data_IF_013153822655
#
_entry.id   IF_013153822655
#
_cell.length_a   1.000
_cell.length_b   1.000
_cell.length_c   1.000
_cell.angle_alpha   90.00
_cell.angle_beta   90.00
_cell.angle_gamma   90.00
#
_symmetry.space_group_name_H-M   'P 1'
#
loop_
_entity.id
_entity.type
_entity.pdbx_description
1 polymer ?
#
# COMPACT_ATOMS: atom_id res chain seq x y z
N UNK A 1 7.86 -10.72 26.78
CA UNK A 1 6.58 -9.78 27.98
C UNK A 1 6.74 -8.31 26.77
N UNK A 2 7.38 -8.51 26.17
CA UNK A 2 7.96 -6.81 25.05
C UNK A 2 7.38 -7.16 24.04
N UNK A 3 7.01 -7.91 23.32
CA UNK A 3 6.54 -8.03 22.05
C UNK A 3 5.04 -8.18 21.99
N UNK A 4 4.63 -8.47 23.15
CA UNK A 4 2.88 -8.08 23.33
C UNK A 4 2.77 -6.46 23.88
N UNK A 5 3.48 -6.09 24.37
CA UNK A 5 3.63 -4.45 24.09
C UNK A 5 3.51 -3.32 22.90
N UNK A 6 4.45 -4.24 22.60
CA UNK A 6 5.08 -3.44 20.96
C UNK A 6 3.71 -3.55 19.79
N UNK A 7 3.20 -4.45 19.60
CA UNK A 7 2.01 -5.01 18.88
C UNK A 7 0.59 -4.40 19.45
N UNK A 8 0.34 -4.03 21.16
CA UNK A 8 -0.75 -3.60 21.58
C UNK A 8 -0.31 -1.73 21.31
N UNK A 9 0.81 -1.17 21.29
CA UNK A 9 0.99 0.10 21.00
C UNK A 9 0.87 0.13 19.86
N UNK A 10 1.28 -0.77 18.68
CA UNK A 10 0.95 -0.64 16.98
C UNK A 10 -0.84 -0.39 16.92
N UNK A 11 -1.37 -1.50 17.72
CA UNK A 11 -2.98 -1.42 17.67
C UNK A 11 -3.33 0.10 17.94
N UNK A 12 -3.23 0.60 19.43
CA UNK A 12 -3.53 1.81 19.56
C UNK A 12 -3.46 2.85 18.64
N UNK A 13 -2.04 2.94 18.10
CA UNK A 13 -1.27 3.70 16.92
C UNK A 13 -2.61 3.76 16.12
N UNK A 14 -2.77 2.97 15.46
CA UNK A 14 -3.80 2.38 14.13
C UNK A 14 -5.04 2.53 14.35
N UNK A 15 -5.80 2.81 15.19
CA UNK A 15 -7.25 3.07 16.24
C UNK A 15 -7.11 4.50 16.48
N UNK A 16 -5.95 4.94 16.44
CA UNK A 16 -5.93 6.36 16.69
C UNK A 16 -6.28 7.46 15.44
N UNK A 17 -5.32 6.68 14.21
CA UNK A 17 -4.96 7.28 13.00
C UNK A 17 -6.06 7.09 12.36
N UNK A 18 -6.89 6.07 12.52
CA UNK A 18 -8.26 5.75 11.49
C UNK A 18 -9.29 6.78 12.09
N UNK A 19 -9.34 6.72 13.65
CA UNK A 19 -10.58 7.62 14.29
C UNK A 19 -10.43 8.86 13.93
N UNK A 20 -8.84 9.31 13.55
CA UNK A 20 -8.74 10.94 12.99
C UNK A 20 -9.22 11.13 11.92
N UNK A 21 -9.28 9.77 10.98
CA UNK A 21 -9.73 10.26 9.64
C UNK A 21 -10.95 10.16 9.47
N UNK A 22 -11.33 8.97 10.48
CA UNK A 22 -12.95 9.39 10.00
C UNK A 22 -13.68 10.28 10.86
N UNK A 23 -13.48 10.99 11.68
CA UNK A 23 -13.90 12.42 12.68
C UNK A 23 -13.71 13.07 11.47
N UNK A 24 -15.31 14.14 10.84
CA UNK A 24 -15.54 14.76 10.19
C UNK A 24 -14.48 15.91 9.84
N UNK A 25 -14.16 16.83 11.45
CA UNK A 25 -13.22 17.87 11.78
C UNK A 25 -11.83 17.54 11.69
N UNK A 26 -11.49 16.28 12.19
CA UNK A 26 -10.09 16.24 12.15
C UNK A 26 -9.46 15.52 10.66
N UNK A 27 -10.65 14.89 9.96
CA UNK A 27 -10.40 13.67 8.68
C UNK A 27 -9.23 14.65 7.66
N UNK A 28 -9.02 16.08 7.71
CA UNK A 28 -7.76 16.64 7.04
C UNK A 28 -6.47 16.62 7.62
N UNK A 29 -6.33 16.28 8.93
CA UNK A 29 -5.01 16.05 9.31
C UNK A 29 -3.90 14.62 8.82
N UNK A 30 -4.81 13.99 8.57
CA UNK A 30 -4.51 12.69 8.19
C UNK A 30 -4.22 12.47 6.57
N UNK A 31 -3.63 12.49 5.82
CA UNK A 31 -3.69 12.04 4.49
C UNK A 31 -4.40 10.56 4.05
N UNK A 32 -5.29 10.57 3.16
CA UNK A 32 -6.01 9.58 2.76
C UNK A 32 -5.19 8.26 2.47
N UNK A 33 -4.04 8.47 1.97
CA UNK A 33 -2.71 7.06 1.51
C UNK A 33 -2.46 6.72 3.16
N UNK A 34 -2.06 7.81 3.82
CA UNK A 34 -1.65 7.31 5.26
C UNK A 34 -2.51 6.30 6.21
N UNK A 35 -4.30 6.64 6.27
CA UNK A 35 -4.95 6.57 6.57
C UNK A 35 -5.11 4.95 6.08
N UNK A 36 -4.85 4.90 4.75
CA UNK A 36 -5.14 3.73 4.20
C UNK A 36 -4.36 2.69 4.73
N UNK A 37 -2.81 2.92 4.50
CA UNK A 37 -1.95 2.25 4.42
C UNK A 37 -1.64 1.39 6.09
N UNK A 38 -2.22 2.29 7.35
CA UNK A 38 -2.46 1.76 8.31
C UNK A 38 -3.73 0.73 8.46
N UNK A 39 -4.52 1.33 7.47
CA UNK A 39 -5.93 0.36 7.57
C UNK A 39 -5.48 -0.76 6.99
N UNK A 40 -4.87 -0.72 5.93
CA UNK A 40 -4.59 -2.03 4.93
C UNK A 40 -3.52 -2.75 5.78
N UNK A 41 -2.56 -2.62 7.12
CA UNK A 41 -1.70 -2.80 7.29
C UNK A 41 -0.01 -3.22 6.81
N UNK A 42 -0.23 -1.97 5.72
CA UNK A 42 1.25 -1.45 4.74
C UNK A 42 2.13 -0.90 5.22
N UNK A 43 3.38 -0.78 5.48
CA UNK A 43 4.19 0.27 5.74
C UNK A 43 4.28 1.42 4.64
N UNK A 44 3.90 2.52 5.71
CA UNK A 44 3.83 3.69 4.41
C UNK A 44 5.13 4.26 4.14
N UNK A 45 5.79 3.97 3.38
CA UNK A 45 7.28 4.36 2.97
C UNK A 45 7.35 5.33 2.26
N UNK A 46 6.28 6.33 1.74
CA UNK A 46 5.76 7.26 1.48
C UNK A 46 5.81 8.57 2.63
N UNK A 47 5.64 8.50 3.84
CA UNK A 47 5.23 9.46 5.08
C UNK A 47 6.79 9.17 5.79
N UNK A 48 6.99 10.20 6.65
CA UNK A 48 8.15 10.60 6.92
C UNK A 48 7.73 11.17 8.55
N UNK A 49 7.46 9.62 9.28
CA UNK A 49 7.16 9.93 10.78
C UNK A 49 7.72 8.91 11.77
N UNK A 50 8.50 9.22 12.59
CA UNK A 50 9.12 8.11 13.94
C UNK A 50 7.94 7.43 14.07
N UNK A 51 7.01 7.31 14.30
CA UNK A 51 5.71 6.76 14.95
C UNK A 51 5.90 4.91 14.22
N UNK A 52 5.61 5.23 13.01
CA UNK A 52 5.78 4.01 12.28
C UNK A 52 7.04 3.75 11.96
N UNK A 53 8.48 3.90 11.99
CA UNK A 53 9.52 3.53 12.12
C UNK A 53 9.95 2.60 12.89
N UNK A 54 9.39 3.25 14.08
CA UNK A 54 9.59 2.39 15.60
C UNK A 54 8.45 1.37 15.59
N UNK A 55 7.52 1.06 14.62
CA UNK A 55 6.35 -0.12 14.81
C UNK A 55 6.71 -0.44 13.54
N UNK A 56 7.19 -0.35 12.23
CA UNK A 56 7.82 -1.48 11.13
C UNK A 56 7.57 -2.38 11.31
N UNK A 57 8.21 -3.43 12.34
CA UNK A 57 8.31 -4.85 12.27
C UNK A 57 6.64 -5.52 12.64
N UNK A 58 5.27 -4.53 12.94
CA UNK A 58 4.11 -4.95 12.99
C UNK A 58 3.43 -5.19 12.02
N UNK A 59 3.69 -4.06 10.61
CA UNK A 59 3.20 -4.81 9.34
C UNK A 59 2.59 -5.67 8.62
N UNK A 60 2.02 -6.29 8.43
CA UNK A 60 1.75 -7.15 7.27
C UNK A 60 2.68 -7.34 5.94
N UNK A 61 2.36 -6.08 5.36
CA UNK A 61 3.24 -6.08 4.19
C UNK A 61 4.78 -5.28 4.54
N UNK A 62 5.76 -5.61 4.40
CA UNK A 62 7.10 -5.05 5.02
C UNK A 62 7.33 -3.86 4.48
N UNK A 63 8.49 -2.38 4.67
CA UNK A 63 9.09 -1.48 4.52
C UNK A 63 9.82 -2.35 3.12
N UNK A 64 10.40 -2.98 3.39
CA UNK A 64 11.56 -4.24 1.94
C UNK A 64 10.67 -4.43 1.08
N UNK A 65 9.18 -5.03 0.76
CA UNK A 65 8.07 -5.06 -0.01
C UNK A 65 7.68 -4.10 -0.41
N UNK A 66 7.43 -2.98 0.19
CA UNK A 66 6.39 -1.90 -0.35
C UNK A 66 7.50 -1.13 -0.86
N UNK A 67 8.80 -0.74 -0.89
CA UNK A 67 9.87 0.19 -1.03
C UNK A 67 10.54 -1.21 -2.41
N UNK A 68 10.34 -2.23 -2.50
CA UNK A 68 10.61 -2.96 -3.56
C UNK A 68 10.04 -2.53 -4.98
N UNK A 69 8.39 -2.71 -4.57
CA UNK A 69 7.72 -2.60 -5.26
C UNK A 69 7.62 -0.82 -5.99
N UNK A 70 7.73 -0.22 -4.89
CA UNK A 70 7.79 0.91 -5.30
C UNK A 70 8.67 1.27 -6.35
N UNK A 71 10.59 0.70 -6.04
CA UNK A 71 11.51 0.58 -7.22
C UNK A 71 11.29 0.54 -8.53
N UNK A 72 10.72 -0.94 -8.60
CA UNK A 72 10.42 -1.59 -9.64
C UNK A 72 9.42 -0.73 -10.72
N UNK A 73 7.98 -0.22 -10.08
CA UNK A 73 7.07 0.50 -10.53
C UNK A 73 7.93 1.72 -10.92
N UNK A 74 8.59 2.51 -9.95
CA UNK A 74 9.08 3.90 -10.72
C UNK A 74 9.92 3.14 -11.81
N UNK A 75 10.93 2.37 -11.64
CA UNK A 75 12.33 2.42 -12.86
C UNK A 75 11.26 1.91 -14.13
N UNK A 76 10.23 1.11 -14.35
CA UNK A 76 9.47 1.08 -15.49
C UNK A 76 8.22 2.28 -15.50
N UNK A 77 8.32 2.74 -14.85
CA UNK A 77 7.31 4.48 -15.39
C UNK A 77 8.18 4.88 -15.96
N UNK A 78 9.32 5.43 -15.32
CA UNK A 78 10.60 6.58 -16.09
C UNK A 78 11.00 5.91 -17.45
N UNK A 79 11.15 4.56 -17.28
CA UNK A 79 11.60 3.97 -18.73
C UNK A 79 10.82 3.89 -19.88
N UNK A 80 8.99 4.03 -19.45
CA UNK A 80 8.32 3.99 -20.52
C UNK A 80 7.72 2.56 -20.63
N UNK A 81 7.78 1.62 -19.74
CA UNK A 81 7.65 0.23 -20.24
C UNK A 81 6.85 -0.30 -18.85
N UNK A 82 5.93 0.40 -18.50
CA UNK A 82 4.72 0.08 -17.45
C UNK A 82 4.07 -1.11 -18.15
N UNK A 83 3.95 -1.80 -16.93
CA UNK A 83 3.72 -3.11 -16.66
C UNK A 83 1.73 -3.41 -16.09
N UNK A 84 1.65 -4.54 -16.57
CA UNK A 84 -0.22 -4.66 -16.23
C UNK A 84 -0.14 -5.01 -14.76
N UNK A 85 -0.86 -5.25 -14.16
CA UNK A 85 -0.64 -6.16 -12.87
C UNK A 85 -0.82 -7.45 -13.08
N UNK A 86 -1.06 -8.02 -13.99
CA UNK A 86 -0.25 -9.86 -13.67
C UNK A 86 1.21 -9.66 -14.58
N UNK A 87 1.40 -8.87 -15.26
CA UNK A 87 3.21 -9.08 -15.20
C UNK A 87 3.91 -8.32 -13.64
N UNK A 88 3.64 -7.58 -13.23
CA UNK A 88 3.96 -7.83 -11.52
C UNK A 88 4.01 -8.93 -10.95
N UNK A 89 2.85 -9.47 -10.92
CA UNK A 89 2.04 -10.83 -10.14
C UNK A 89 3.21 -11.47 -10.98
N UNK A 90 2.98 -12.19 -11.84
CA UNK A 90 4.05 -13.04 -12.34
C UNK A 90 6.14 -12.62 -12.28
N UNK A 91 6.10 -11.52 -12.17
CA UNK A 91 7.69 -10.92 -12.08
C UNK A 91 7.48 -11.34 -10.51
N UNK A 92 7.17 -10.74 -9.70
CA UNK A 92 7.43 -11.28 -8.20
C UNK A 92 7.10 -12.67 -7.53
N UNK A 93 6.26 -13.28 -8.58
CA UNK A 93 6.27 -15.04 -7.74
C UNK A 93 6.67 -15.33 -8.63
N UNK A 94 7.28 -15.48 -9.83
CA UNK A 94 8.31 -16.68 -10.87
C UNK A 94 9.47 -15.95 -10.78
N UNK A 95 10.18 -14.90 -10.82
CA UNK A 95 11.29 -14.63 -11.04
C UNK A 95 11.92 -15.08 -9.78
N UNK A 96 13.41 -15.52 -10.19
CA UNK A 96 14.46 -16.13 -9.22
C UNK A 96 14.84 -14.89 -8.46
N UNK A 97 14.73 -13.68 -9.19
CA UNK A 97 14.97 -12.40 -8.32
C UNK A 97 14.60 -12.16 -7.17
N UNK A 98 13.00 -12.20 -7.18
CA UNK A 98 11.60 -11.72 -6.50
C UNK A 98 11.33 -12.95 -5.61
N UNK A 99 11.11 -13.46 -6.14
CA UNK A 99 10.12 -14.72 -5.44
C UNK A 99 10.27 -14.97 -4.05
N UNK A 100 12.06 -14.74 -3.63
CA UNK A 100 11.75 -14.82 -1.91
C UNK A 100 11.51 -13.68 -1.06
N UNK A 101 11.26 -12.46 -1.66
CA UNK A 101 10.49 -11.50 -0.84
C UNK A 101 8.68 -11.70 -0.49
N UNK A 102 8.14 -12.50 -1.26
CA UNK A 102 6.81 -12.75 -1.02
C UNK A 102 5.72 -12.08 -0.94
N UNK A 103 6.31 -11.40 -2.30
CA UNK A 103 5.18 -10.31 -2.97
C UNK A 103 4.36 -10.98 -3.87
N UNK A 104 3.04 -11.00 -3.43
CA UNK A 104 1.73 -11.90 -3.90
C UNK A 104 0.98 -10.88 -4.63
N UNK A 105 -0.04 -11.05 -5.01
CA UNK A 105 -1.80 -10.12 -5.17
C UNK A 105 -2.09 -9.69 -4.09
N UNK A 106 -2.17 -10.01 -2.77
CA UNK A 106 -2.64 -9.38 -1.90
C UNK A 106 -1.73 -7.64 -1.73
N UNK A 107 -0.04 -8.39 -1.25
CA UNK A 107 0.55 -6.95 -1.29
C UNK A 107 0.59 -6.24 -2.61
N UNK A 108 0.55 -6.33 -3.58
CA UNK A 108 0.37 -5.69 -4.84
C UNK A 108 -0.87 -4.84 -4.21
N UNK A 109 -1.78 -5.46 -4.41
CA UNK A 109 -3.44 -5.06 -4.58
C UNK A 109 -3.01 -3.60 -3.05
N UNK A 110 -2.50 -3.89 -2.56
CA UNK A 110 -2.41 -3.21 -1.25
C UNK A 110 -1.52 -2.27 -1.78
N UNK A 111 -0.11 -2.60 -1.84
CA UNK A 111 0.70 -1.38 -2.27
C UNK A 111 -0.10 -0.18 -3.12
N UNK A 112 -0.47 -0.67 -4.57
CA UNK A 112 -0.86 0.15 -5.73
C UNK A 112 -2.32 0.83 -5.21
N UNK A 113 -2.89 0.02 -4.55
CA UNK A 113 -4.16 1.21 -4.13
C UNK A 113 -3.68 2.38 -3.22
N UNK A 114 -2.01 2.37 -2.11
CA UNK A 114 -1.33 3.12 -1.67
C UNK A 114 -1.02 3.95 -2.00
N UNK A 115 -0.14 3.56 -3.25
CA UNK A 115 0.45 4.76 -4.38
C UNK A 115 -0.41 5.56 -4.85
N UNK A 116 -1.74 4.70 -5.29
CA UNK A 116 -2.18 5.52 -5.97
C UNK A 116 -3.70 6.58 -5.47
N UNK A 117 -3.32 5.93 -3.92
CA UNK A 117 -3.94 7.30 -3.26
C UNK A 117 -3.34 8.42 -2.64
N UNK A 118 -1.66 8.04 -2.83
CA UNK A 118 -1.29 9.51 -2.58
C UNK A 118 -0.46 10.00 -3.91
N UNK A 119 -0.68 9.42 -5.09
CA UNK A 119 -0.88 10.09 -6.23
C UNK A 119 0.71 10.22 -7.06
N UNK A 120 1.75 9.53 -6.69
CA UNK A 120 2.83 9.17 -7.18
C UNK A 120 3.31 8.62 -8.60
N UNK A 121 2.03 8.14 -9.19
CA UNK A 121 2.10 8.20 -10.64
C UNK A 121 1.36 8.81 -11.72
N UNK A 122 1.35 8.90 -12.98
CA UNK A 122 0.85 9.47 -13.89
C UNK A 122 -0.72 8.66 -14.25
N UNK A 123 -1.80 9.15 -15.26
CA UNK A 123 -2.54 8.32 -15.63
C UNK A 123 -1.98 6.82 -16.59
N UNK A 124 -1.25 7.29 -17.70
CA UNK A 124 -0.65 6.19 -18.07
C UNK A 124 -0.18 4.83 -17.94
N UNK A 125 0.14 5.18 -16.58
CA UNK A 125 1.04 3.71 -15.93
C UNK A 125 -0.86 3.07 -14.98
N UNK A 126 -1.22 4.07 -14.55
CA UNK A 126 -2.67 3.17 -13.93
C UNK A 126 -3.23 2.68 -15.36
N UNK A 127 -3.32 3.30 -16.11
CA UNK A 127 -4.26 2.04 -17.24
C UNK A 127 -3.76 1.36 -17.90
N UNK A 128 -1.92 1.53 -17.62
CA UNK A 128 -1.35 0.26 -18.47
C UNK A 128 -1.45 -1.20 -17.34
N UNK A 129 -1.54 -0.58 -16.31
CA UNK A 129 -1.63 -1.20 -14.64
C UNK A 129 -2.79 -2.12 -14.49
N UNK A 130 -4.15 -0.98 -14.91
CA UNK A 130 -5.04 -2.00 -15.28
C UNK A 130 -5.77 -1.84 -16.53
N UNK A 131 -4.56 -2.67 -17.36
CA UNK A 131 -5.47 -2.58 -18.47
C UNK A 131 -6.48 -3.88 -18.70
N UNK A 132 -7.25 -3.97 -19.80
CA UNK A 132 -8.63 -4.60 -19.63
C UNK A 132 -8.19 -6.26 -19.55
N UNK A 133 -8.47 -6.83 -18.95
CA UNK A 133 -8.52 -8.18 -18.89
C UNK A 133 -7.12 -8.83 -18.57
N UNK A 134 -6.35 -7.90 -17.93
CA UNK A 134 -4.80 -8.40 -17.62
C UNK A 134 -4.81 -7.52 -15.56
N UNK A 135 -6.06 -7.79 -15.45
CA UNK A 135 -5.67 -7.68 -13.78
C UNK A 135 -6.89 -8.90 -13.22
N UNK A 136 -6.93 -9.15 -11.93
CA UNK A 136 -7.67 -9.91 -11.00
C UNK A 136 -8.79 -8.50 -10.78
N UNK A 137 -9.77 -9.11 -10.82
CA UNK A 137 -11.73 -8.63 -10.66
C UNK A 137 -11.03 -7.21 -9.57
N UNK A 138 -10.44 -7.73 -8.17
CA UNK A 138 -10.32 -6.82 -7.26
C UNK A 138 -9.38 -5.34 -7.26
N UNK A 139 -8.48 -5.65 -8.45
CA UNK A 139 -7.78 -4.50 -8.63
C UNK A 139 -8.56 -3.40 -9.50
N UNK A 140 -9.54 -3.85 -10.02
CA UNK A 140 -10.46 -2.62 -10.60
C UNK A 140 -10.72 -1.59 -9.17
N UNK A 141 -10.57 -1.79 -8.10
CA UNK A 141 -10.67 -0.76 -7.36
C UNK A 141 -9.53 0.34 -7.26
N UNK A 142 -8.58 0.02 -7.55
CA UNK A 142 -7.13 0.65 -7.25
C UNK A 142 -7.37 1.99 -7.40
N UNK A 143 -8.00 2.55 -8.18
CA UNK A 143 -7.82 4.05 -9.09
C UNK A 143 -9.35 4.70 -8.10
N UNK A 144 -9.85 4.03 -7.02
CA UNK A 144 -10.96 4.59 -6.66
C UNK A 144 -10.64 5.59 -5.84
N UNK A 145 -11.72 6.61 -5.85
CA UNK A 145 -11.10 8.19 -4.61
C UNK A 145 -11.16 7.01 -3.29
N UNK A 146 -10.83 7.96 -2.29
CA UNK A 146 -10.78 7.77 -0.87
C UNK A 146 -12.15 7.67 -0.60
N UNK A 147 -12.41 6.65 0.32
CA UNK A 147 -14.17 6.26 1.22
C UNK A 147 -13.61 6.38 2.41
N UNK A 148 -14.42 6.87 3.41
CA UNK A 148 -14.17 6.53 4.50
C UNK A 148 -14.90 5.01 4.90
N UNK A 149 -15.38 4.62 4.14
CA UNK A 149 -16.41 3.48 4.11
C UNK A 149 -15.38 2.26 3.81
N UNK A 150 -14.04 2.52 3.12
CA UNK A 150 -12.68 1.78 2.95
C UNK A 150 -11.85 1.37 4.35
N UNK A 151 -12.58 2.36 5.40
CA UNK A 151 -12.03 2.11 6.67
C UNK A 151 -12.61 1.37 7.79
N UNK A 152 -13.76 0.61 6.84
CA UNK A 152 -14.38 -0.25 7.98
C UNK A 152 -13.77 -1.27 8.93
N UNK A 153 -13.56 -0.76 10.37
CA UNK A 153 -13.23 -1.59 11.20
C UNK A 153 -13.88 -2.78 11.44
N UNK A 154 -13.64 -3.75 11.07
CA UNK A 154 -14.39 -5.07 11.47
C UNK A 154 -13.48 -5.47 12.80
#
# INVERSE_FOLDING_TARGET
MEKINIKAIYNLQRFSILQTKLNPATSGLIPNSYAYAWFANIYPCLHDSDIHHDLKECFATKEKQVKLIAEIADKNWLNKKNLTYYEYEKLFCEDDKYKDYNIGRVELLSTFRYFYLEGIFDGDFWRKLLEESEYPIEAGCITNEFSQTDLCLL
#
